data_IF_200560091127
#
_entry.id   IF_200560091127
#
_cell.length_a   1.000
_cell.length_b   1.000
_cell.length_c   1.000
_cell.angle_alpha   90.00
_cell.angle_beta   90.00
_cell.angle_gamma   90.00
#
_symmetry.space_group_name_H-M   'P 1'
#
loop_
_entity.id
_entity.type
_entity.pdbx_description
1 polymer ?
#
# COMPACT_ATOMS: atom_id res chain seq x y z
N UNK A 1 -31.21 -15.41 -0.29
CA UNK A 1 -30.14 -14.42 -0.48
C UNK A 1 -28.55 -14.95 -0.24
N UNK A 2 -28.21 -15.19 -1.65
CA UNK A 2 -26.71 -15.43 -1.09
C UNK A 2 -26.06 -14.38 -0.75
N UNK A 3 -25.19 -15.07 0.51
CA UNK A 3 -24.33 -13.99 1.22
C UNK A 3 -22.73 -13.28 0.36
N UNK A 4 -22.74 -11.94 -0.24
CA UNK A 4 -22.02 -11.15 -0.73
C UNK A 4 -20.67 -11.95 -0.48
N UNK A 5 -19.80 -11.72 -1.47
CA UNK A 5 -18.81 -12.39 -1.52
C UNK A 5 -17.61 -10.90 -0.50
N UNK A 6 -16.97 -11.76 0.21
CA UNK A 6 -15.58 -10.51 0.94
C UNK A 6 -15.26 -9.49 -0.26
N UNK A 7 -15.10 -9.48 -1.22
CA UNK A 7 -14.55 -8.63 -2.44
C UNK A 7 -15.73 -7.55 -2.46
N UNK A 8 -16.72 -7.97 -2.59
CA UNK A 8 -18.32 -7.06 -2.66
C UNK A 8 -18.05 -6.55 -1.22
N UNK A 9 -17.97 -7.20 -0.20
CA UNK A 9 -18.26 -6.64 1.69
C UNK A 9 -17.40 -5.59 1.27
N UNK A 10 -16.24 -5.26 1.13
CA UNK A 10 -14.96 -4.53 1.23
C UNK A 10 -14.91 -3.42 0.64
N UNK A 11 -15.60 -3.27 -0.57
CA UNK A 11 -15.78 -2.36 -1.72
C UNK A 11 -17.26 -1.56 -1.03
N UNK A 12 -18.01 -2.38 -0.66
CA UNK A 12 -19.52 -1.62 0.23
C UNK A 12 -18.68 -0.70 1.18
N UNK A 13 -17.99 -1.28 2.33
CA UNK A 13 -17.68 -0.74 3.80
C UNK A 13 -16.73 0.03 3.35
N UNK A 14 -15.53 0.35 2.80
CA UNK A 14 -14.58 0.85 2.35
C UNK A 14 -14.83 2.43 1.36
N UNK A 15 -16.30 2.19 0.70
CA UNK A 15 -16.66 3.15 -0.17
C UNK A 15 -16.40 4.60 0.10
N UNK A 16 -17.31 5.26 1.33
CA UNK A 16 -17.31 6.64 2.00
C UNK A 16 -15.88 6.68 2.27
N UNK A 17 -15.46 6.09 2.98
CA UNK A 17 -13.76 6.55 3.79
C UNK A 17 -12.66 6.53 2.69
N UNK A 18 -12.86 5.59 1.75
CA UNK A 18 -12.07 5.85 0.59
C UNK A 18 -12.23 7.29 -0.36
N UNK A 19 -13.47 7.77 -0.46
CA UNK A 19 -13.70 8.92 -1.29
C UNK A 19 -13.50 9.99 -0.34
N UNK A 20 -13.44 9.85 0.78
CA UNK A 20 -13.21 10.95 1.94
C UNK A 20 -11.38 11.21 1.52
N UNK A 21 -10.83 9.71 1.65
CA UNK A 21 -9.03 9.86 2.04
C UNK A 21 -8.77 10.45 0.43
N UNK A 22 -9.20 9.92 -0.69
CA UNK A 22 -9.31 10.66 -1.52
C UNK A 22 -8.96 11.64 -1.87
N UNK A 23 -10.43 12.20 -1.83
CA UNK A 23 -10.45 14.02 -1.87
C UNK A 23 -9.52 14.95 -0.96
N UNK A 24 -9.10 14.44 0.18
CA UNK A 24 -8.27 14.46 1.47
C UNK A 24 -7.19 14.82 0.76
N UNK A 25 -6.12 13.78 0.20
CA UNK A 25 -4.55 13.02 -0.46
C UNK A 25 -4.70 14.41 -1.69
N UNK A 26 -5.61 14.46 -3.03
CA UNK A 26 -5.93 15.21 -3.76
C UNK A 26 -5.20 16.69 -3.61
N UNK A 27 -6.64 17.07 -2.50
CA UNK A 27 -6.32 18.60 -2.06
C UNK A 27 -5.03 18.87 -1.37
N UNK A 28 -4.24 17.94 -0.82
CA UNK A 28 -2.70 18.09 -0.06
C UNK A 28 -1.48 17.82 -1.13
N UNK A 29 -1.74 17.10 -2.36
CA UNK A 29 -1.14 16.90 -3.26
C UNK A 29 -0.43 18.24 -3.85
N UNK A 30 -1.76 18.96 -4.00
CA UNK A 30 -2.33 19.83 -4.86
C UNK A 30 -1.27 21.04 -4.86
N UNK A 31 -0.80 21.12 -2.77
CA UNK A 31 -0.27 21.65 -1.95
C UNK A 31 1.65 21.59 -2.15
N UNK A 32 1.62 20.39 -2.16
CA UNK A 32 2.93 19.74 -2.48
C UNK A 32 3.64 19.82 -4.13
N UNK A 33 3.28 20.93 -4.84
CA UNK A 33 3.42 20.67 -5.93
C UNK A 33 3.58 22.63 -6.76
N UNK A 34 4.13 22.81 -7.66
CA UNK A 34 4.34 24.50 -8.18
C UNK A 34 3.08 24.41 -8.91
N UNK A 35 2.43 25.82 -7.94
CA UNK A 35 3.52 26.94 -7.96
C UNK A 35 3.52 27.09 -6.43
N UNK A 36 3.38 26.31 -5.78
CA UNK A 36 2.67 26.07 -4.10
C UNK A 36 4.50 26.18 -3.19
N UNK A 37 5.26 25.19 -3.65
CA UNK A 37 5.91 24.62 -3.66
C UNK A 37 7.23 24.58 -4.88
N UNK A 38 8.64 25.05 -4.77
CA UNK A 38 9.61 25.00 -5.46
C UNK A 38 10.42 23.41 -5.76
N UNK A 39 10.33 23.50 -4.66
CA UNK A 39 10.55 21.63 -3.95
C UNK A 39 10.18 20.51 -3.74
N UNK A 40 10.54 19.32 -3.88
CA UNK A 40 9.49 17.97 -3.53
C UNK A 40 9.31 17.85 -1.91
N UNK A 41 9.54 18.78 -1.21
CA UNK A 41 10.19 18.37 0.46
C UNK A 41 8.46 17.98 0.78
N UNK A 42 7.42 18.99 0.79
CA UNK A 42 6.61 18.46 1.06
C UNK A 42 6.09 17.01 0.37
N UNK A 43 6.45 16.25 -0.58
CA UNK A 43 6.27 14.83 -1.34
C UNK A 43 6.66 14.22 -0.68
N UNK A 44 8.04 14.45 -0.26
CA UNK A 44 8.81 13.88 0.63
C UNK A 44 8.65 13.44 1.73
N UNK A 45 8.33 14.30 2.27
CA UNK A 45 7.51 13.85 3.81
C UNK A 45 6.25 13.40 3.80
N UNK A 46 5.11 13.66 2.76
CA UNK A 46 4.01 13.11 2.76
C UNK A 46 4.42 11.58 2.36
N UNK A 47 5.02 11.01 1.20
CA UNK A 47 5.06 9.73 0.79
C UNK A 47 5.88 9.27 1.75
N UNK A 48 6.56 9.62 2.62
CA UNK A 48 7.89 9.17 3.73
C UNK A 48 6.97 8.62 4.74
N UNK A 49 6.11 9.18 5.22
CA UNK A 49 4.58 9.24 6.35
C UNK A 49 3.81 7.69 5.86
N UNK A 50 3.39 8.03 4.25
CA UNK A 50 3.03 7.11 3.82
C UNK A 50 3.40 5.63 3.59
N UNK A 51 5.06 5.99 3.76
CA UNK A 51 5.82 4.48 3.35
C UNK A 51 5.72 3.72 4.56
N UNK A 52 5.97 4.19 5.77
CA UNK A 52 5.55 3.16 6.80
C UNK A 52 4.29 2.33 6.79
N UNK A 53 3.59 2.12 6.31
CA UNK A 53 2.28 1.51 6.31
C UNK A 53 2.88 0.15 5.13
N UNK A 54 3.67 0.32 4.40
CA UNK A 54 4.22 -0.37 3.56
C UNK A 54 5.21 -1.18 4.39
N UNK A 55 5.90 -0.42 4.78
CA UNK A 55 7.43 -1.61 5.47
C UNK A 55 6.60 -2.11 6.79
N UNK A 56 5.66 -1.85 7.26
CA UNK A 56 5.01 -2.85 8.41
C UNK A 56 4.17 -4.08 7.90
N UNK A 57 3.78 -3.91 6.64
CA UNK A 57 2.62 -4.61 5.37
C UNK A 57 3.98 -5.77 5.31
N UNK A 58 4.97 -5.37 5.12
CA UNK A 58 5.84 -6.22 4.19
C UNK A 58 6.64 -6.80 4.59
N UNK A 59 7.03 -6.35 5.78
CA UNK A 59 7.84 -6.74 6.54
C UNK A 59 6.81 -7.86 7.24
N UNK A 60 5.49 -8.10 8.10
CA UNK A 60 4.56 -8.89 8.41
C UNK A 60 4.66 -9.77 7.57
N UNK A 61 4.31 -9.24 6.50
CA UNK A 61 3.93 -10.69 5.46
C UNK A 61 5.51 -11.57 5.09
N UNK A 62 6.29 -10.78 4.43
CA UNK A 62 7.75 -12.05 4.79
C UNK A 62 7.77 -13.04 6.15
N UNK A 63 7.52 -12.31 7.21
CA UNK A 63 7.44 -12.58 8.58
C UNK A 63 6.63 -14.40 8.67
N UNK A 64 5.01 -13.45 8.22
CA UNK A 64 4.20 -14.53 8.43
C UNK A 64 4.47 -16.13 7.40
N UNK A 65 5.31 -15.75 6.21
CA UNK A 65 5.35 -17.17 5.21
C UNK A 65 5.97 -17.88 5.33
N UNK A 66 7.11 -18.15 6.50
CA UNK A 66 8.12 -18.96 7.26
C UNK A 66 8.86 -19.11 5.49
N UNK A 67 10.09 -19.82 5.73
CA UNK A 67 11.36 -20.27 5.07
C UNK A 67 11.18 -20.33 3.26
N UNK A 68 12.06 -18.99 2.84
CA UNK A 68 11.84 -18.70 1.04
C UNK A 68 12.49 -19.52 0.42
N UNK A 69 12.94 -21.16 0.93
CA UNK A 69 13.21 -22.39 0.30
C UNK A 69 12.02 -22.93 -0.48
N UNK A 70 11.21 -22.24 0.38
CA UNK A 70 9.54 -23.01 0.54
C UNK A 70 9.19 -22.45 -0.78
N UNK A 71 9.20 -21.46 -1.42
CA UNK A 71 8.97 -20.67 -2.94
C UNK A 71 8.73 -20.96 -3.89
N UNK A 72 10.08 -22.10 -3.80
CA UNK A 72 10.46 -22.51 -5.29
C UNK A 72 9.90 -23.35 -6.05
N UNK A 73 8.56 -24.32 -5.16
CA UNK A 73 7.69 -25.18 -5.34
C UNK A 73 7.03 -24.96 -6.76
N UNK A 74 7.35 -25.02 -7.81
CA UNK A 74 6.72 -24.85 -8.97
C UNK A 74 4.70 -24.53 -8.77
N UNK A 75 4.64 -23.34 -9.10
CA UNK A 75 3.49 -22.97 -9.30
C UNK A 75 2.80 -23.12 -10.86
N UNK A 76 2.97 -24.22 -11.25
CA UNK A 76 2.80 -25.05 -12.65
C UNK A 76 1.57 -25.32 -12.07
N UNK A 77 0.73 -26.12 -11.50
CA UNK A 77 -0.30 -26.54 -11.00
C UNK A 77 -1.94 -25.51 -10.37
N UNK A 78 -2.57 -25.11 -11.25
CA UNK A 78 -3.73 -25.31 -10.44
C UNK A 78 -4.06 -26.47 -9.91
N UNK A 79 -3.63 -26.46 -8.74
CA UNK A 79 -3.44 -27.48 -7.53
C UNK A 79 -5.36 -27.85 -7.37
N UNK A 80 -6.30 -28.75 -7.82
CA UNK A 80 -7.38 -28.64 -7.68
C UNK A 80 -7.72 -28.47 -5.92
N UNK A 81 -8.50 -27.10 -6.00
CA UNK A 81 -8.41 -26.43 -4.11
C UNK A 81 -9.28 -27.67 -3.14
N UNK A 82 -9.97 -28.18 -4.12
CA UNK A 82 -11.25 -29.19 -3.70
C UNK A 82 -10.97 -30.32 -2.94
N UNK A 83 -9.65 -31.04 -3.50
CA UNK A 83 -9.26 -32.53 -2.41
C UNK A 83 -8.25 -32.25 -1.42
N UNK A 84 -7.64 -31.08 -1.11
CA UNK A 84 -7.29 -30.76 0.13
C UNK A 84 -7.40 -30.24 1.30
N UNK A 85 -8.92 -29.51 0.84
CA UNK A 85 -9.94 -29.13 2.49
C UNK A 85 -10.27 -30.26 3.46
N UNK A 86 -10.19 -31.40 3.12
CA UNK A 86 -10.50 -32.28 4.73
C UNK A 86 -9.80 -32.02 6.05
N UNK A 87 -8.44 -31.76 6.08
CA UNK A 87 -7.72 -31.87 7.62
C UNK A 87 -6.51 -30.67 7.73
N UNK A 88 -7.01 -29.50 6.70
CA UNK A 88 -5.79 -28.61 7.11
C UNK A 88 -6.22 -27.68 8.41
N UNK A 89 -4.99 -27.93 9.44
CA UNK A 89 -4.69 -26.90 10.87
C UNK A 89 -4.93 -25.56 10.34
N UNK A 90 -5.70 -24.75 11.61
CA UNK A 90 -5.35 -23.38 10.71
C UNK A 90 -4.55 -23.16 10.49
N UNK A 91 -2.98 -22.77 10.99
CA UNK A 91 -1.91 -22.40 10.83
C UNK A 91 -1.87 -22.38 9.34
N UNK A 92 -1.70 -23.63 8.75
CA UNK A 92 -1.75 -23.87 7.36
C UNK A 92 -2.41 -23.40 6.36
N UNK A 93 -4.21 -23.46 7.01
CA UNK A 93 -4.91 -22.90 5.90
C UNK A 93 -4.34 -21.03 5.66
N UNK A 94 -4.40 -20.58 6.93
CA UNK A 94 -3.76 -19.10 6.72
C UNK A 94 -2.85 -18.89 6.31
N UNK A 95 -1.49 -19.83 6.08
CA UNK A 95 -0.08 -19.90 5.68
C UNK A 95 -0.30 -19.63 3.93
N UNK A 96 -1.39 -20.36 3.60
CA UNK A 96 -2.03 -20.69 1.97
C UNK A 96 -2.41 -19.43 1.32
N UNK A 97 -3.37 -19.27 2.55
CA UNK A 97 -4.03 -17.53 2.10
C UNK A 97 -2.63 -16.90 2.19
N UNK A 98 -2.26 -16.60 2.58
CA UNK A 98 -1.02 -15.62 2.81
C UNK A 98 -0.19 -16.05 1.44
N UNK A 99 0.52 -16.85 1.09
CA UNK A 99 1.06 -17.46 -0.08
C UNK A 99 0.30 -17.51 -1.77
N UNK A 100 -1.02 -17.31 -1.51
CA UNK A 100 -2.25 -17.06 -2.48
C UNK A 100 -2.21 -15.28 -2.42
N UNK A 101 -2.16 -14.53 -1.58
CA UNK A 101 -2.10 -13.52 -2.34
C UNK A 101 -0.50 -12.41 -2.92
N UNK A 102 0.28 -13.34 -2.99
CA UNK A 102 1.69 -12.78 -3.21
C UNK A 102 1.77 -12.95 -4.51
N UNK A 103 2.02 -11.42 -4.80
CA UNK A 103 2.37 -11.49 -6.28
C UNK A 103 3.86 -10.32 -6.11
N UNK A 104 4.76 -10.57 -7.15
CA UNK A 104 5.85 -10.96 -6.89
C UNK A 104 6.05 -8.94 -7.40
N UNK A 105 5.12 -8.97 -8.25
CA UNK A 105 5.11 -7.29 -8.87
C UNK A 105 4.37 -6.09 -8.15
N UNK A 106 4.14 -6.64 -6.59
CA UNK A 106 3.23 -5.54 -5.64
C UNK A 106 4.06 -5.60 -4.54
N UNK A 107 5.21 -5.44 -4.08
CA UNK A 107 5.97 -5.20 -2.64
C UNK A 107 6.56 -4.12 -3.33
N UNK A 108 6.72 -3.09 -2.74
CA UNK A 108 6.89 -1.31 -2.66
C UNK A 108 8.03 -1.07 -1.72
N UNK A 109 8.26 -1.54 -1.07
CA UNK A 109 9.42 -1.35 0.64
C UNK A 109 10.95 -0.43 -0.37
N UNK A 110 11.57 -1.83 -1.74
CA UNK A 110 12.56 -1.38 -2.22
C UNK A 110 12.28 -0.12 -3.02
N UNK A 111 11.03 -0.33 -3.34
CA UNK A 111 10.99 1.17 -4.89
C UNK A 111 10.99 2.09 -3.45
N UNK A 112 10.23 2.42 -2.53
CA UNK A 112 9.89 3.73 -1.47
C UNK A 112 11.27 3.73 -1.05
N UNK A 113 12.07 3.11 -0.84
CA UNK A 113 13.68 3.50 -0.13
C UNK A 113 14.23 4.24 -1.36
N UNK A 114 14.02 3.51 -2.75
CA UNK A 114 15.03 4.35 -3.50
C UNK A 114 14.34 5.79 -4.12
N UNK A 115 13.40 5.60 -3.96
CA UNK A 115 12.37 7.17 -4.59
C UNK A 115 12.74 7.86 -3.30
N UNK A 116 12.44 7.47 -1.85
CA UNK A 116 13.16 8.28 -0.63
C UNK A 116 14.35 8.67 -0.60
N UNK A 117 15.49 7.97 -1.26
CA UNK A 117 16.72 8.17 -1.47
C UNK A 117 17.26 9.71 -2.35
N UNK A 118 16.45 9.11 -3.06
CA UNK A 118 16.56 10.52 -4.40
C UNK A 118 16.20 11.54 -4.00
N UNK A 119 14.76 11.62 -3.33
CA UNK A 119 13.94 12.82 -3.08
C UNK A 119 14.67 13.56 -1.85
N UNK A 120 15.69 12.76 -1.00
CA UNK A 120 16.26 13.26 0.47
C UNK A 120 17.76 13.95 -0.35
N UNK A 121 18.16 13.40 -1.45
CA UNK A 121 18.90 14.31 -2.43
C UNK A 121 18.71 15.74 -2.95
N UNK A 122 17.29 15.81 -3.09
CA UNK A 122 16.77 17.10 -3.90
C UNK A 122 16.34 17.67 -2.97
N UNK A 123 16.08 17.53 -1.84
CA UNK A 123 15.79 18.58 -0.52
C UNK A 123 16.45 17.86 0.48
N UNK A 124 17.35 18.63 0.91
CA UNK A 124 18.58 18.09 2.03
C UNK A 124 17.72 18.52 3.31
N UNK A 125 17.21 19.51 2.97
CA UNK A 125 16.80 20.37 4.46
C UNK A 125 15.30 19.29 5.10
N UNK A 126 16.15 18.60 5.75
CA UNK A 126 15.26 18.29 7.44
C UNK A 126 15.09 18.64 7.83
N UNK A 127 13.54 19.46 7.76
CA UNK A 127 12.68 20.33 8.46
C UNK A 127 11.89 19.71 9.64
N UNK A 128 11.84 18.39 9.32
CA UNK A 128 10.94 17.22 10.08
C UNK A 128 11.47 16.20 11.33
N UNK A 129 12.19 16.90 12.35
CA UNK A 129 13.20 15.97 13.21
C UNK A 129 11.96 15.31 14.36
N UNK A 130 11.23 16.15 14.77
CA UNK A 130 10.30 15.85 15.66
C UNK A 130 9.58 14.75 15.44
N UNK A 131 9.02 14.15 14.55
CA UNK A 131 7.81 12.94 14.60
C UNK A 131 8.48 11.53 14.03
N UNK A 132 9.77 11.26 13.98
CA UNK A 132 10.29 10.04 13.69
C UNK A 132 10.00 9.04 14.42
N UNK A 133 9.77 9.09 15.95
CA UNK A 133 8.93 8.04 16.87
C UNK A 133 7.94 7.20 16.67
N UNK A 134 6.85 8.91 16.35
CA UNK A 134 5.23 8.48 16.32
C UNK A 134 5.03 7.63 15.16
N UNK A 135 5.49 8.21 13.78
CA UNK A 135 5.59 6.91 12.54
C UNK A 135 6.06 5.70 12.82
N UNK A 136 7.08 5.62 13.02
CA UNK A 136 7.79 4.39 13.68
C UNK A 136 6.84 3.40 14.47
N UNK A 137 5.89 4.24 15.08
CA UNK A 137 4.89 3.27 15.94
C UNK A 137 4.03 2.85 15.37
N UNK A 138 3.60 3.14 14.29
CA UNK A 138 2.54 3.32 13.09
C UNK A 138 3.07 1.88 12.43
N UNK A 139 4.14 1.93 12.27
CA UNK A 139 5.26 0.77 11.31
C UNK A 139 4.97 -0.52 11.94
N UNK A 140 5.12 -0.45 13.84
CA UNK A 140 5.09 -1.01 15.17
C UNK A 140 3.65 -1.50 15.12
N UNK A 141 2.99 -0.78 15.07
CA UNK A 141 1.67 -1.40 15.52
C UNK A 141 0.93 -2.19 13.80
N UNK A 142 1.24 -1.84 12.87
CA UNK A 142 0.68 -2.52 12.14
C UNK A 142 1.04 -3.90 11.82
N UNK A 143 2.44 -4.38 11.82
CA UNK A 143 3.48 -5.31 11.93
C UNK A 143 2.59 -6.29 13.16
N UNK A 144 2.45 -5.50 14.74
CA UNK A 144 2.12 -6.29 15.30
C UNK A 144 0.44 -6.91 15.31
N UNK A 145 -0.48 -5.84 14.29
CA UNK A 145 -1.94 -6.41 14.58
C UNK A 145 -1.77 -7.73 13.53
N UNK A 146 -1.15 -7.46 12.68
CA UNK A 146 -0.45 -8.76 11.51
C UNK A 146 0.21 -9.91 12.29
N UNK A 147 1.01 -9.52 12.98
CA UNK A 147 1.41 -10.91 13.44
C UNK A 147 0.79 -11.55 14.61
N UNK A 148 -0.21 -10.70 15.60
CA UNK A 148 -1.04 -11.73 15.56
C UNK A 148 -2.66 -11.85 14.88
N UNK A 149 -3.14 -11.62 14.03
CA UNK A 149 -4.51 -12.23 13.16
C UNK A 149 -3.57 -12.39 11.49
N UNK A 150 -3.03 -12.75 11.10
CA UNK A 150 -2.28 -13.06 9.82
C UNK A 150 -3.21 -13.10 9.05
N UNK A 151 -4.40 -13.54 8.93
CA UNK A 151 -5.20 -13.10 8.14
C UNK A 151 -5.43 -11.32 7.53
N UNK A 152 -5.51 -10.92 8.64
CA UNK A 152 -5.92 -9.19 8.52
C UNK A 152 -5.30 -8.91 6.98
N UNK A 153 -4.29 -9.64 6.64
CA UNK A 153 -2.90 -9.42 5.52
C UNK A 153 -4.34 -8.90 4.38
N UNK A 154 -4.99 -9.67 4.06
CA UNK A 154 -6.45 -9.68 2.95
C UNK A 154 -6.66 -8.59 2.99
N UNK A 155 -7.20 -7.42 3.94
CA UNK A 155 -7.60 -5.67 4.35
C UNK A 155 -6.37 -5.31 3.91
N UNK A 156 -5.21 -5.23 4.52
CA UNK A 156 -3.80 -4.47 4.13
C UNK A 156 -4.24 -4.54 2.93
N UNK A 157 -3.44 -5.52 1.99
CA UNK A 157 -2.93 -5.86 0.88
C UNK A 157 -4.17 -5.22 -0.36
N UNK A 158 -5.60 -5.62 0.18
CA UNK A 158 -6.50 -5.18 -0.41
C UNK A 158 -6.60 -3.70 -0.34
N UNK A 159 -6.65 -2.48 0.29
CA UNK A 159 -6.69 -1.73 0.24
C UNK A 159 -5.33 -0.72 -0.28
N UNK A 160 -4.04 -0.93 0.26
CA UNK A 160 -2.68 -0.51 0.11
C UNK A 160 -2.50 -0.49 -1.63
N UNK A 161 -2.30 -1.57 -2.06
CA UNK A 161 -2.44 -1.92 -3.54
C UNK A 161 -3.38 -1.47 -4.44
N UNK A 162 -4.78 -1.42 -3.68
CA UNK A 162 -5.87 -0.83 -4.94
C UNK A 162 -5.65 0.62 -4.82
N UNK A 163 -4.76 1.25 -4.39
CA UNK A 163 -4.57 2.71 -4.19
C UNK A 163 -3.26 2.43 -5.21
N UNK A 164 -2.87 1.73 -5.57
CA UNK A 164 -1.65 2.16 -6.77
C UNK A 164 -2.77 1.27 -8.08
N UNK A 165 -3.00 0.27 -7.86
CA UNK A 165 -3.06 -0.65 -9.04
C UNK A 165 -4.58 0.17 -9.49
N UNK A 166 -5.44 0.79 -8.86
CA UNK A 166 -7.26 1.26 -9.16
C UNK A 166 -6.82 2.37 -9.15
N UNK A 167 -6.70 3.23 -7.96
CA UNK A 167 -7.23 4.65 -7.93
C UNK A 167 -5.91 5.56 -8.06
N UNK A 168 -4.53 5.14 -8.28
CA UNK A 168 -3.52 6.09 -8.28
C UNK A 168 -3.49 6.73 -9.46
N UNK A 169 -4.03 6.63 -11.17
CA UNK A 169 -4.01 7.37 -12.21
C UNK A 169 -4.50 9.17 -11.61
N UNK A 170 -5.20 9.04 -11.18
CA UNK A 170 -5.41 10.72 -10.76
C UNK A 170 -4.08 11.45 -10.32
N UNK A 171 -3.66 10.89 -9.06
CA UNK A 171 -2.57 10.95 -8.40
C UNK A 171 -1.27 10.87 -9.01
N UNK A 172 -1.10 10.16 -10.06
CA UNK A 172 0.11 10.51 -10.90
C UNK A 172 -0.13 11.53 -12.34
N UNK A 173 -0.93 11.67 -12.51
CA UNK A 173 -1.44 12.48 -13.58
C UNK A 173 -1.32 14.25 -13.02
N UNK A 174 -1.59 14.51 -11.86
CA UNK A 174 -1.08 15.84 -10.83
C UNK A 174 0.11 16.00 -10.57
N UNK A 175 1.08 14.96 -10.46
CA UNK A 175 2.47 14.68 -9.78
C UNK A 175 3.04 15.21 -11.27
N UNK A 176 2.75 14.12 -12.09
CA UNK A 176 3.48 14.40 -13.74
C UNK A 176 3.42 15.92 -13.98
N UNK A 177 2.26 16.85 -13.47
CA UNK A 177 2.05 18.23 -14.24
C UNK A 177 3.53 19.36 -13.30
N UNK A 178 4.03 18.81 -12.72
CA UNK A 178 5.09 19.48 -12.43
C UNK A 178 6.39 19.38 -12.60
N UNK A 179 6.12 18.59 -14.00
CA UNK A 179 7.23 18.74 -14.63
C UNK A 179 9.04 18.18 -14.27
N UNK A 180 10.05 18.27 -15.31
CA UNK A 180 10.86 17.16 -14.87
C UNK A 180 11.96 18.00 -13.67
N UNK A 181 11.81 19.07 -14.14
CA UNK A 181 12.84 19.91 -13.31
C UNK A 181 12.94 19.70 -11.83
N UNK A 182 11.25 19.70 -11.61
CA UNK A 182 10.86 19.69 -10.22
C UNK A 182 11.25 18.53 -9.46
N UNK A 183 11.32 17.46 -10.02
CA UNK A 183 11.58 16.02 -9.92
C UNK A 183 12.91 15.53 -10.02
N UNK A 184 13.90 16.55 -10.15
CA UNK A 184 15.62 16.54 -10.48
C UNK A 184 15.42 15.83 -11.68
N UNK A 185 15.06 15.69 -12.53
CA UNK A 185 15.21 14.66 -13.45
C UNK A 185 15.25 15.41 -15.47
N UNK A 186 16.06 14.81 -16.20
CA UNK A 186 16.34 15.48 -17.82
C UNK A 186 14.95 15.11 -18.26
N UNK A 187 14.82 16.00 -19.57
CA UNK A 187 13.57 15.58 -20.26
C UNK A 187 13.17 14.26 -20.67
N UNK A 188 14.80 13.67 -20.98
CA UNK A 188 14.37 12.04 -21.36
C UNK A 188 14.28 11.32 -20.36
N UNK A 189 14.72 11.22 -19.37
CA UNK A 189 14.63 10.37 -18.26
C UNK A 189 13.00 10.67 -17.71
N UNK A 190 12.36 11.69 -17.55
CA UNK A 190 11.01 12.00 -17.26
C UNK A 190 10.78 11.15 -18.02
N UNK A 191 10.51 11.36 -19.53
CA UNK A 191 9.86 10.06 -20.38
C UNK A 191 10.39 8.87 -20.40
N UNK A 192 10.85 8.66 -20.08
CA UNK A 192 11.47 7.06 -20.22
C UNK A 192 10.36 5.77 -19.35
N UNK A 193 9.70 6.22 -18.59
CA UNK A 193 8.58 5.42 -18.23
C UNK A 193 7.91 6.30 -17.78
N UNK A 194 6.58 5.89 -17.71
CA UNK A 194 5.17 6.00 -17.37
C UNK A 194 5.28 7.14 -15.94
N UNK A 195 6.11 6.25 -14.79
CA UNK A 195 6.02 7.20 -13.50
C UNK A 195 7.58 6.79 -13.17
N UNK A 196 8.22 7.72 -13.40
CA UNK A 196 9.70 7.34 -13.52
C UNK A 196 9.79 7.89 -12.09
N UNK A 197 11.59 7.50 -11.81
CA UNK A 197 11.75 7.20 -10.02
C UNK A 197 12.20 9.00 -10.35
N UNK A 198 11.83 9.79 -9.00
CA UNK A 198 11.46 9.94 -7.54
C UNK A 198 9.85 9.28 -7.45
N UNK A 199 8.92 8.54 -8.31
CA UNK A 199 7.46 8.71 -8.31
C UNK A 199 7.55 6.70 -8.61
N UNK A 200 8.65 6.13 -8.53
CA UNK A 200 8.24 4.72 -9.07
C UNK A 200 7.17 4.26 -8.30
N UNK A 201 7.36 4.66 -6.72
CA UNK A 201 6.24 4.16 -6.38
C UNK A 201 5.04 3.63 -6.87
N UNK A 202 4.35 4.99 -7.81
CA UNK A 202 3.04 4.73 -8.80
C UNK A 202 3.20 3.82 -9.87
N UNK A 203 4.42 3.11 -10.53
CA UNK A 203 4.25 2.34 -11.39
C UNK A 203 4.31 0.83 -10.99
N UNK A 204 3.77 0.11 -11.40
CA UNK A 204 3.64 -1.39 -11.38
C UNK A 204 3.54 -2.15 -12.90
N UNK A 205 4.86 -3.05 -13.26
CA UNK A 205 4.57 -3.23 -15.00
C UNK A 205 4.06 -3.96 -14.91
N UNK A 206 3.00 -4.39 -16.68
CA UNK A 206 2.14 -4.88 -16.73
C UNK A 206 1.05 -4.64 -15.93
N UNK A 207 0.55 -3.68 -15.14
CA UNK A 207 -0.39 -2.90 -14.63
C UNK A 207 -1.94 -3.72 -15.05
N UNK A 208 -2.40 -3.94 -16.04
CA UNK A 208 -3.62 -4.91 -16.43
C UNK A 208 -3.38 -6.46 -15.81
N UNK A 209 -2.41 -7.12 -16.32
CA UNK A 209 -2.51 -8.41 -16.47
C UNK A 209 -2.07 -8.78 -14.31
N UNK A 210 -1.32 -7.47 -13.68
CA UNK A 210 -1.48 -7.71 -11.94
C UNK A 210 -2.92 -7.70 -11.13
N UNK A 211 -3.63 -6.42 -12.40
CA UNK A 211 -4.40 -6.36 -11.31
C UNK A 211 -5.75 -7.53 -11.91
N UNK A 212 -5.60 -8.10 -12.74
CA UNK A 212 -6.48 -9.30 -12.94
C UNK A 212 -6.10 -10.60 -11.86
N UNK A 213 -4.70 -10.57 -11.66
CA UNK A 213 -4.15 -11.64 -11.33
C UNK A 213 -5.13 -11.49 -9.79
N UNK A 214 -4.52 -10.14 -9.27
CA UNK A 214 -4.88 -9.63 -7.74
C UNK A 214 -6.34 -9.83 -7.55
N UNK A 215 -6.95 -9.01 -8.50
CA UNK A 215 -8.23 -9.44 -8.15
C UNK A 215 -8.89 -11.07 -7.92
N UNK A 216 -8.21 -11.91 -8.76
CA UNK A 216 -8.96 -13.62 -8.41
C UNK A 216 -8.15 -14.16 -7.36
N UNK A 217 -6.68 -13.51 -7.28
CA UNK A 217 -6.41 -13.79 -6.15
C UNK A 217 -7.23 -13.46 -5.03
N UNK A 218 -7.44 -11.97 -4.23
CA UNK A 218 -8.77 -11.46 -3.07
C UNK A 218 -9.75 -12.68 -3.26
N UNK A 219 -10.69 -12.88 -4.83
CA UNK A 219 -11.82 -14.06 -4.43
C UNK A 219 -11.08 -15.18 -4.30
N UNK A 220 -10.39 -15.90 -4.63
CA UNK A 220 -9.78 -17.13 -3.55
C UNK A 220 -9.93 -17.31 -2.53
N UNK A 221 -9.05 -16.17 -2.11
CA UNK A 221 -8.73 -15.88 -0.59
C UNK A 221 -9.95 -15.71 0.11
N UNK A 222 -11.21 -15.32 0.26
CA UNK A 222 -12.12 -15.16 0.21
C UNK A 222 -12.64 -16.86 0.82
N UNK A 223 -12.37 -17.75 0.11
CA UNK A 223 -12.80 -19.25 0.25
C UNK A 223 -12.03 -20.06 1.46
N UNK A 224 -10.97 -19.37 1.75
CA UNK A 224 -10.29 -19.83 2.83
C UNK A 224 -10.20 -19.41 3.94
N UNK A 225 -10.86 -18.17 4.20
CA UNK A 225 -11.42 -17.54 5.54
C UNK A 225 -12.59 -17.94 6.19
N UNK A 226 -12.20 -18.14 7.42
CA UNK A 226 -13.81 -18.03 8.46
C UNK A 226 -14.69 -17.19 8.55
N UNK A 227 -15.75 -17.71 8.66
CA UNK A 227 -17.24 -16.28 9.21
C UNK A 227 -16.19 -15.10 10.10
N UNK A 228 -15.26 -15.45 11.37
CA UNK A 228 -15.19 -14.74 12.03
C UNK A 228 -13.76 -13.81 11.17
N UNK A 229 -12.98 -14.68 11.04
CA UNK A 229 -11.67 -13.86 9.90
C UNK A 229 -12.03 -12.83 8.87
N UNK A 230 -13.39 -13.26 8.11
CA UNK A 230 -14.11 -12.49 7.48
C UNK A 230 -14.45 -11.04 7.85
N UNK A 231 -14.82 -11.09 9.27
CA UNK A 231 -15.58 -10.02 10.36
C UNK A 231 -14.43 -9.24 10.74
N UNK A 232 -13.26 -9.69 10.92
CA UNK A 232 -11.79 -9.65 11.13
C UNK A 232 -11.13 -8.62 10.41
N UNK A 233 -11.36 -8.96 8.67
CA UNK A 233 -10.84 -8.35 7.50
C UNK A 233 -11.90 -6.86 7.44
N UNK A 234 -13.18 -7.11 7.53
CA UNK A 234 -13.79 -6.38 7.46
C UNK A 234 -13.70 -4.74 8.78
N UNK A 235 -13.26 -4.91 9.71
CA UNK A 235 -13.30 -4.29 10.79
C UNK A 235 -12.43 -3.76 10.46
N UNK A 236 -11.26 -4.13 10.32
CA UNK A 236 -9.31 -3.83 10.11
C UNK A 236 -9.51 -2.66 8.85
N UNK A 237 -10.09 -3.09 8.00
CA UNK A 237 -10.53 -2.29 7.04
C UNK A 237 -10.85 -0.63 7.34
N UNK A 238 -12.09 -0.69 8.17
CA UNK A 238 -12.33 0.59 8.88
C UNK A 238 -11.01 1.28 9.46
N UNK A 239 -10.44 0.36 10.14
CA UNK A 239 -9.22 1.11 11.07
C UNK A 239 -8.02 1.43 10.07
N UNK A 240 -7.45 1.01 8.64
CA UNK A 240 -6.79 1.32 8.10
C UNK A 240 -6.85 3.22 7.14
N UNK A 241 -8.30 2.77 6.78
CA UNK A 241 -8.60 4.45 7.00
C UNK A 241 -8.94 5.36 7.90
N UNK A 242 -9.10 5.20 9.38
CA UNK A 242 -9.23 5.88 10.41
C UNK A 242 -7.16 6.11 10.58
N UNK A 243 -6.46 4.95 10.41
CA UNK A 243 -5.23 5.28 10.45
C UNK A 243 -4.52 6.37 9.35
N UNK A 244 -5.57 6.11 7.83
CA UNK A 244 -4.68 7.23 6.83
C UNK A 244 -5.16 8.42 6.96
N UNK A 245 -6.34 8.91 7.63
CA UNK A 245 -6.80 9.83 8.16
C UNK A 245 -5.95 10.45 9.19
N UNK A 246 -5.69 9.75 9.80
CA UNK A 246 -4.87 10.25 11.31
C UNK A 246 -3.50 10.81 10.80
N UNK A 247 -3.13 10.20 9.86
CA UNK A 247 -1.71 10.44 8.53
C UNK A 247 -2.21 11.45 8.05
N UNK A 248 -3.02 11.84 7.23
CA UNK A 248 -2.63 13.22 6.51
C UNK A 248 -3.16 14.01 7.12
N UNK A 249 -3.78 14.40 8.49
CA UNK A 249 -4.16 15.19 9.10
C UNK A 249 -3.08 15.90 10.16
N UNK A 250 -1.94 14.95 10.65
CA UNK A 250 -0.58 15.33 11.41
C UNK A 250 -0.23 15.59 10.24
N UNK A 251 0.18 15.27 8.77
CA UNK A 251 0.79 16.21 8.09
C UNK A 251 0.78 17.78 7.93
N UNK A 252 -0.60 17.83 7.93
CA UNK A 252 -1.33 19.20 7.70
C UNK A 252 -0.60 20.19 9.06
N UNK A 253 -0.74 19.40 10.71
CA UNK A 253 0.19 20.35 11.40
C UNK A 253 1.20 20.28 11.38
N UNK A 254 2.39 19.25 10.72
CA UNK A 254 3.62 19.36 11.06
C UNK A 254 4.16 20.46 9.53
N UNK A 255 3.29 21.21 8.84
CA UNK A 255 3.81 21.70 7.69
C UNK A 255 2.79 22.84 8.32
N UNK A 256 2.33 23.26 9.10
CA UNK A 256 1.68 25.15 9.86
C UNK A 256 3.07 25.36 10.50
N UNK A 257 3.54 24.71 11.47
CA UNK A 257 4.81 24.90 12.35
C UNK A 257 5.91 25.18 11.43
N UNK A 258 5.50 25.16 9.91
CA UNK A 258 6.75 25.83 9.12
C UNK A 258 6.89 27.57 8.85
N UNK A 259 5.63 27.89 9.52
CA UNK A 259 5.58 29.14 8.61
C UNK A 259 5.36 30.55 9.39
N UNK A 260 5.77 30.15 10.82
CA UNK A 260 6.06 30.70 11.86
C UNK A 260 7.32 31.46 11.93
#
# INVERSE_FOLDING_TARGET
MTADNLLVQLRKAIKEPHAAIHRLNLSRIALCLPPQVHEPYLYKLGISRYAELYYGLEEAWVSCMDDPADWICDWSDEIALDEVFAVADDKHRVQRLLRLLYIPELPRTRVLDADLCLLRSLSPCDQVSVSENVWGEIRKDIFQRIMQKPHLLVAYTWILYSAILFGGREIRSQLLKAGPEFWGLSVTDFASSRTPAPLSFWNIDDDIAVRARFRHRIARADRLLTNQERQDVLDESAEIFRIFELLTRALDEDTNYTDE
#
